data_IF_128319681434
#
_entry.id   IF_128319681434
#
_cell.length_a   1.000
_cell.length_b   1.000
_cell.length_c   1.000
_cell.angle_alpha   90.00
_cell.angle_beta   90.00
_cell.angle_gamma   90.00
#
_symmetry.space_group_name_H-M   'P 1'
#
loop_
_entity.id
_entity.type
_entity.pdbx_description
1 polymer ?
#
# COMPACT_ATOMS: atom_id res chain seq x y z
N UNK A 1 30.48 -6.12 14.82
CA UNK A 1 29.41 -5.25 14.89
C UNK A 1 29.36 -4.11 13.75
N UNK A 2 30.71 -3.74 13.58
CA UNK A 2 30.48 -2.74 11.95
C UNK A 2 30.47 -3.25 10.99
N UNK A 3 31.32 -4.52 10.45
CA UNK A 3 31.29 -5.07 9.06
C UNK A 3 30.07 -5.57 8.71
N UNK A 4 29.71 -6.62 10.21
CA UNK A 4 28.19 -7.30 9.96
C UNK A 4 27.15 -6.33 9.68
N UNK A 5 26.88 -5.10 10.79
CA UNK A 5 25.79 -4.11 10.08
C UNK A 5 26.47 -3.35 8.47
N UNK A 6 27.19 -3.33 8.11
CA UNK A 6 27.33 -2.04 6.66
C UNK A 6 27.27 -3.58 5.82
N UNK A 7 27.45 -4.65 5.61
CA UNK A 7 27.69 -5.82 4.87
C UNK A 7 26.48 -6.08 4.63
N UNK A 8 25.38 -6.64 6.02
CA UNK A 8 24.77 -7.01 5.78
C UNK A 8 23.21 -5.98 5.52
N UNK A 9 23.55 -4.77 5.57
CA UNK A 9 22.78 -3.15 5.08
C UNK A 9 22.86 -2.84 3.76
N UNK A 10 23.93 -3.32 3.25
CA UNK A 10 24.19 -3.20 1.60
C UNK A 10 23.08 -4.46 1.06
N UNK A 11 23.45 -5.30 1.43
CA UNK A 11 22.95 -6.65 0.45
C UNK A 11 21.34 -6.33 0.86
N UNK A 12 20.74 -6.21 1.99
CA UNK A 12 19.89 -5.98 2.75
C UNK A 12 18.60 -4.88 1.43
N UNK A 13 19.59 -3.70 1.33
CA UNK A 13 18.98 -2.85 0.64
C UNK A 13 18.39 -2.92 -0.40
N UNK A 14 18.85 -3.80 -0.86
CA UNK A 14 17.98 -4.59 -2.65
C UNK A 14 16.88 -5.01 -2.31
N UNK A 15 16.69 -5.78 -1.75
CA UNK A 15 15.34 -6.48 -0.97
C UNK A 15 14.69 -5.10 -0.39
N UNK A 16 15.13 -4.38 0.38
CA UNK A 16 14.46 -3.15 0.88
C UNK A 16 13.66 -2.26 -0.42
N UNK A 17 14.50 -2.15 -0.95
CA UNK A 17 13.98 -1.42 -2.28
C UNK A 17 13.00 -2.19 -3.42
N UNK A 18 13.31 -3.33 -3.49
CA UNK A 18 11.38 -4.16 -4.02
C UNK A 18 10.99 -4.10 -3.64
N UNK A 19 10.88 -3.96 -1.58
CA UNK A 19 9.76 -3.88 -1.36
C UNK A 19 9.28 -2.51 -1.11
N UNK A 20 9.74 -1.47 -0.97
CA UNK A 20 9.31 0.11 -0.87
C UNK A 20 8.40 -0.18 -1.93
N UNK A 21 9.43 -0.63 -3.40
CA UNK A 21 8.37 -0.22 -5.17
C UNK A 21 7.20 -0.68 -4.80
N UNK A 22 7.27 -2.23 -4.72
CA UNK A 22 5.90 -2.85 -4.12
C UNK A 22 5.17 -2.24 -3.18
N UNK A 23 5.03 -1.87 -2.33
CA UNK A 23 4.52 -1.39 -0.97
C UNK A 23 4.28 0.08 -1.10
N UNK A 24 4.85 1.19 -2.23
CA UNK A 24 4.26 2.48 -2.59
C UNK A 24 2.46 2.87 -3.12
N UNK A 25 2.49 1.92 -3.64
CA UNK A 25 0.87 1.99 -4.59
C UNK A 25 0.12 1.78 -3.94
N UNK A 26 0.48 0.78 -2.42
CA UNK A 26 -1.13 1.68 -1.72
C UNK A 26 -1.19 2.25 -0.47
N UNK A 27 0.35 2.59 -0.37
CA UNK A 27 0.79 4.11 0.08
C UNK A 27 -0.47 5.21 0.32
N UNK A 28 -1.01 5.60 0.81
CA UNK A 28 -1.91 7.04 1.25
C UNK A 28 -1.50 8.12 0.76
N UNK A 29 -0.05 8.23 0.64
CA UNK A 29 0.43 9.67 -1.08
C UNK A 29 0.69 9.36 -2.35
N UNK A 30 1.47 8.31 -1.99
CA UNK A 30 2.04 7.78 -3.50
C UNK A 30 0.46 6.76 -3.91
N UNK A 31 0.02 5.70 -3.20
CA UNK A 31 -1.05 4.95 -3.73
C UNK A 31 -2.16 5.72 -4.47
N UNK A 32 -2.78 6.44 -3.79
CA UNK A 32 -4.23 7.50 -4.24
C UNK A 32 -3.65 8.30 -5.67
N UNK A 33 -2.23 8.96 -5.19
CA UNK A 33 -1.51 9.75 -6.38
C UNK A 33 -1.37 8.72 -8.05
N UNK A 34 -1.15 7.78 -7.66
CA UNK A 34 -0.96 6.34 -8.75
C UNK A 34 -2.28 5.64 -9.50
N UNK A 35 -2.53 5.59 -8.19
CA UNK A 35 -4.33 5.03 -8.96
C UNK A 35 -5.26 5.77 -9.34
N UNK A 36 -5.36 6.99 -8.99
CA UNK A 36 -5.53 8.13 -10.03
C UNK A 36 -5.22 8.74 -11.26
N UNK A 37 -3.68 8.80 -11.18
CA UNK A 37 -3.27 8.36 -12.42
C UNK A 37 -3.24 7.68 -13.77
N UNK A 38 -3.41 6.78 -12.81
CA UNK A 38 -3.53 5.10 -13.59
C UNK A 38 -5.34 5.07 -14.59
N UNK A 39 -6.04 5.42 -13.35
CA UNK A 39 -7.55 5.58 -13.45
C UNK A 39 -7.66 6.80 -15.07
N UNK A 40 -6.88 7.99 -14.66
CA UNK A 40 -6.94 9.10 -15.51
C UNK A 40 -6.23 8.30 -17.26
N UNK A 41 -5.43 7.52 -17.13
CA UNK A 41 -4.88 7.24 -17.98
C UNK A 41 -4.84 6.13 -18.92
N UNK A 42 -6.30 5.23 -18.31
CA UNK A 42 -6.90 4.21 -18.67
C UNK A 42 -6.22 2.56 -18.55
N UNK A 43 -4.94 2.76 -17.64
CA UNK A 43 -4.22 1.75 -17.37
C UNK A 43 -4.12 0.83 -16.32
N UNK A 44 -5.70 1.38 -15.28
CA UNK A 44 -6.14 0.69 -14.63
C UNK A 44 -6.96 -0.06 -14.77
N UNK A 45 -8.76 0.39 -15.22
CA UNK A 45 -9.69 -0.15 -15.60
C UNK A 45 -9.81 0.30 -16.72
N UNK A 46 -10.45 -0.99 -17.86
CA UNK A 46 -11.20 -0.52 -19.09
C UNK A 46 -12.10 0.95 -19.10
N UNK A 47 -11.80 1.46 -19.85
CA UNK A 47 -13.57 2.18 -19.83
C UNK A 47 -14.46 1.88 -20.39
N UNK A 48 -14.19 0.69 -21.26
CA UNK A 48 -15.19 -0.28 -21.57
C UNK A 48 -16.09 -1.34 -20.54
N UNK A 49 -15.59 -1.13 -19.46
CA UNK A 49 -16.30 -1.88 -18.54
C UNK A 49 -17.20 -2.16 -18.39
N UNK A 50 -18.10 -0.77 -18.70
CA UNK A 50 -19.63 -0.41 -18.46
C UNK A 50 -19.91 0.22 -19.91
N UNK A 51 -20.68 -0.77 -20.09
CA UNK A 51 -21.55 -0.19 -21.13
C UNK A 51 -22.26 1.28 -20.89
N UNK A 52 -22.16 1.47 -20.61
CA UNK A 52 -22.71 2.74 -20.10
C UNK A 52 -21.79 3.67 -19.17
N UNK A 53 -21.55 4.53 -19.47
CA UNK A 53 -20.50 5.23 -17.98
C UNK A 53 -21.54 5.53 -16.58
N UNK A 54 -21.09 5.07 -15.40
CA UNK A 54 -21.96 5.51 -14.58
C UNK A 54 -21.80 6.56 -14.65
N UNK A 55 -23.39 7.31 -13.83
CA UNK A 55 -23.70 8.72 -13.59
C UNK A 55 -23.17 9.19 -12.05
N UNK A 56 -22.87 8.03 -11.04
CA UNK A 56 -22.12 7.99 -9.52
C UNK A 56 -20.91 8.25 -9.78
N UNK A 57 -20.29 8.95 -9.24
CA UNK A 57 -19.11 9.42 -8.52
C UNK A 57 -18.43 8.16 -7.37
N UNK A 58 -18.92 7.61 -6.89
CA UNK A 58 -18.39 7.32 -5.54
C UNK A 58 -17.53 6.00 -5.59
N UNK A 59 -16.34 6.21 -5.50
CA UNK A 59 -15.25 5.33 -5.52
C UNK A 59 -16.01 3.89 -4.96
N UNK A 60 -15.49 2.81 -5.30
CA UNK A 60 -15.86 1.34 -5.36
C UNK A 60 -15.23 0.98 -3.67
N UNK A 61 -13.89 1.78 -3.02
CA UNK A 61 -13.66 1.51 -1.96
C UNK A 61 -14.03 1.99 -0.66
N UNK A 62 -15.36 2.76 -0.79
CA UNK A 62 -15.89 3.84 -0.28
C UNK A 62 -17.28 2.89 0.29
N UNK A 63 -17.86 2.18 -0.37
CA UNK A 63 -19.11 1.11 -0.38
C UNK A 63 -18.54 -0.03 0.16
N UNK A 64 -16.94 -0.85 -0.24
CA UNK A 64 -16.80 -2.46 -0.34
C UNK A 64 -15.58 -2.35 0.50
N UNK A 65 -15.26 -3.11 1.07
CA UNK A 65 -13.57 -3.64 1.74
C UNK A 65 -12.93 -4.15 1.15
N UNK A 66 -11.89 -4.37 1.26
CA UNK A 66 -10.81 -5.46 0.79
C UNK A 66 -10.89 -5.23 -0.61
N UNK A 67 -11.00 -4.45 -1.52
CA UNK A 67 -11.62 -3.87 -2.73
C UNK A 67 -10.41 -3.93 -3.23
N UNK A 68 -9.75 -4.83 -4.34
CA UNK A 68 -8.66 -5.23 -5.42
C UNK A 68 -8.04 -3.40 -5.56
N UNK A 69 -7.00 -3.20 -5.69
CA UNK A 69 -6.43 -2.21 -5.95
C UNK A 69 -6.91 -1.42 -7.27
N UNK A 70 -6.92 -2.19 -8.13
CA UNK A 70 -7.69 -1.52 -9.62
C UNK A 70 -9.34 -1.07 -9.86
N UNK A 71 -10.24 -1.89 -8.50
CA UNK A 71 -11.37 -1.60 -8.61
C UNK A 71 -11.57 -0.06 -7.66
N UNK A 72 -10.20 0.28 -6.73
CA UNK A 72 -10.54 1.12 -5.58
C UNK A 72 -11.39 2.45 -5.78
N UNK A 73 -10.79 2.61 -7.17
CA UNK A 73 -11.88 4.33 -7.72
C UNK A 73 -12.45 3.91 -8.71
N UNK A 74 -12.74 2.78 -9.03
CA UNK A 74 -13.94 2.25 -9.92
C UNK A 74 -15.04 2.93 -9.46
N UNK A 75 -16.05 3.85 -10.02
CA UNK A 75 -17.15 4.65 -10.09
C UNK A 75 -18.46 3.03 -9.90
N UNK A 76 -18.80 3.22 -8.46
CA UNK A 76 -20.20 2.06 -7.98
C UNK A 76 -21.25 2.71 -9.13
N UNK A 77 -21.71 2.00 -10.14
CA UNK A 77 -23.08 2.14 -10.99
C UNK A 77 -24.06 2.40 -9.76
N UNK A 78 -25.19 3.03 -10.37
CA UNK A 78 -26.17 2.76 -9.59
C UNK A 78 -27.57 1.91 -10.30
N UNK A 79 -28.44 1.28 -8.95
CA UNK A 79 -29.24 -0.12 -9.67
C UNK A 79 -30.15 0.92 -10.70
N UNK A 80 -31.35 0.36 -11.44
CA UNK A 80 -32.61 0.58 -12.07
C UNK A 80 -33.39 1.15 -10.92
N UNK A 81 -34.52 1.65 -11.17
CA UNK A 81 -35.57 2.06 -10.36
C UNK A 81 -36.52 0.64 -9.83
N UNK A 82 -36.76 0.96 -8.29
CA UNK A 82 -37.45 -0.52 -8.04
C UNK A 82 -38.88 -0.54 -9.43
N UNK A 83 -39.28 -2.08 -9.72
CA UNK A 83 -40.47 -2.31 -10.27
C UNK A 83 -41.40 -2.30 -9.89
N UNK A 84 -42.60 -2.26 -9.49
CA UNK A 84 -43.60 -2.12 -8.58
C UNK A 84 -43.88 -3.82 -8.19
N UNK A 85 -43.76 -4.50 -7.48
CA UNK A 85 -44.03 -5.60 -6.60
C UNK A 85 -42.81 -6.19 -6.37
N UNK A 86 -41.42 -5.70 -7.37
CA UNK A 86 -40.24 -6.78 -6.91
C UNK A 86 -39.57 -5.94 -5.75
N UNK A 87 -39.55 -6.90 -4.78
CA UNK A 87 -38.74 -6.67 -3.56
C UNK A 87 -37.07 -7.23 -4.15
N UNK A 88 -35.98 -6.43 -3.69
CA UNK A 88 -35.03 -5.91 -4.38
C UNK A 88 -34.15 -8.26 -4.36
N UNK A 89 -33.59 -8.37 -4.77
CA UNK A 89 -32.66 -9.82 -5.00
C UNK A 89 -32.12 -10.05 -3.58
N UNK A 90 -32.55 -11.42 -3.67
CA UNK A 90 -32.22 -11.89 -2.26
C UNK A 90 -30.57 -11.99 -2.31
N UNK A 91 -29.74 -12.46 -1.08
CA UNK A 91 -28.57 -12.51 -0.74
C UNK A 91 -28.66 -13.83 -1.75
N UNK A 92 -29.52 -14.82 -1.62
CA UNK A 92 -28.59 -16.63 -2.41
C UNK A 92 -28.44 -16.22 -3.76
N UNK A 93 -29.51 -15.58 -4.31
CA UNK A 93 -29.51 -14.83 -5.87
C UNK A 93 -28.30 -14.49 -6.30
N UNK A 94 -27.58 -13.60 -5.22
CA UNK A 94 -26.53 -12.86 -5.72
C UNK A 94 -25.33 -13.63 -5.43
N UNK A 95 -25.03 -14.94 -4.87
CA UNK A 95 -24.38 -16.15 -4.31
C UNK A 95 -24.44 -16.75 -5.41
N UNK A 96 -25.33 -17.06 -6.20
CA UNK A 96 -25.49 -18.20 -7.47
C UNK A 96 -25.05 -17.45 -8.71
N UNK A 97 -24.98 -16.01 -8.24
CA UNK A 97 -24.32 -15.40 -9.80
C UNK A 97 -22.94 -15.20 -9.78
N UNK A 98 -21.97 -15.20 -8.27
CA UNK A 98 -21.53 -15.37 -7.97
C UNK A 98 -20.31 -16.88 -8.13
N UNK A 99 -20.76 -17.54 -7.91
CA UNK A 99 -20.92 -18.79 -8.37
C UNK A 99 -20.89 -19.31 -9.50
N UNK A 100 -21.58 -18.85 -10.20
CA UNK A 100 -22.25 -19.35 -11.94
C UNK A 100 -20.59 -18.41 -12.61
N UNK A 101 -20.54 -17.50 -11.86
CA UNK A 101 -19.59 -16.20 -12.62
C UNK A 101 -17.77 -17.16 -12.03
N UNK A 102 -17.42 -18.14 -10.91
CA UNK A 102 -16.41 -18.78 -10.75
C UNK A 102 -16.12 -18.01 -10.08
N UNK A 103 -16.25 -17.05 -9.11
CA UNK A 103 -15.51 -15.88 -8.73
C UNK A 103 -14.54 -17.00 -7.81
N UNK A 104 -13.77 -16.64 -7.25
CA UNK A 104 -12.62 -17.39 -6.47
C UNK A 104 -13.24 -17.06 -4.94
N UNK A 105 -12.60 -18.36 -4.27
CA UNK A 105 -13.50 -18.30 -2.62
C UNK A 105 -13.03 -17.57 -1.97
N UNK A 106 -13.76 -16.73 -1.09
CA UNK A 106 -13.19 -16.13 0.70
C UNK A 106 -14.02 -14.32 -0.63
N UNK A 107 -14.55 -14.41 -1.51
CA UNK A 107 -15.07 -12.89 -2.13
C UNK A 107 -15.77 -12.48 -0.66
N UNK A 108 -15.98 -11.07 -0.51
CA UNK A 108 -17.00 -9.95 0.18
C UNK A 108 -17.89 -9.84 -0.52
N UNK A 109 -19.20 -9.79 0.03
CA UNK A 109 -20.44 -9.34 -0.45
C UNK A 109 -20.90 -7.95 0.07
N UNK A 110 -20.78 -6.65 -0.41
CA UNK A 110 -21.23 -5.48 0.63
C UNK A 110 -22.94 -5.46 -0.44
N UNK A 111 -24.36 -5.28 0.90
CA UNK A 111 -25.14 -4.77 0.71
C UNK A 111 -25.46 -3.56 -0.31
N UNK A 112 -26.72 -3.56 -0.78
CA UNK A 112 -26.95 -2.02 -1.58
C UNK A 112 -27.17 -0.86 -0.26
N UNK A 113 -27.03 0.02 -0.25
CA UNK A 113 -27.46 0.94 0.51
C UNK A 113 -28.12 2.03 -0.03
N UNK A 114 -29.62 2.56 0.52
CA UNK A 114 -30.02 3.35 -0.38
C UNK A 114 -30.92 2.82 -1.50
N UNK A 115 -32.16 3.23 -1.90
CA UNK A 115 -32.49 2.88 -3.05
C UNK A 115 -32.17 2.72 -4.41
N UNK A 116 -30.90 3.44 -4.48
CA UNK A 116 -30.03 3.24 -5.90
C UNK A 116 -29.15 2.27 -5.06
N UNK A 117 -28.62 1.80 -4.49
CA UNK A 117 -27.75 0.92 -4.29
C UNK A 117 -27.62 -0.26 -4.89
N UNK A 118 -26.12 -1.00 -5.02
CA UNK A 118 -25.83 -1.86 -5.76
C UNK A 118 -25.39 -3.23 -4.72
N UNK A 119 -25.48 -4.56 -5.11
CA UNK A 119 -24.96 -5.59 -4.36
C UNK A 119 -23.28 -5.16 -5.31
N UNK A 120 -22.38 -4.89 -4.51
CA UNK A 120 -20.47 -5.13 -4.79
C UNK A 120 -20.40 -6.57 -3.83
N UNK A 121 -19.42 -7.16 -5.07
CA UNK A 121 -18.67 -8.21 -4.79
C UNK A 121 -17.73 -7.90 -4.76
N UNK A 122 -16.53 -8.12 -4.16
CA UNK A 122 -15.00 -7.86 -4.13
C UNK A 122 -14.13 -8.93 -4.05
N UNK A 123 -13.54 -9.78 -4.66
CA UNK A 123 -12.69 -11.14 -4.58
C UNK A 123 -11.18 -10.71 -4.37
N UNK A 124 -10.58 -11.08 -3.17
CA UNK A 124 -9.11 -10.83 -3.06
C UNK A 124 -7.79 -12.26 -2.61
N UNK A 125 -7.99 -13.50 -3.68
CA UNK A 125 -7.29 -14.35 -3.60
C UNK A 125 -5.97 -14.15 -3.51
N UNK A 126 -5.07 -15.29 -2.84
CA UNK A 126 -4.13 -15.57 -3.01
C UNK A 126 -3.07 -14.68 -4.05
N UNK A 127 -3.55 -15.46 -4.86
CA UNK A 127 -2.91 -15.22 -6.54
C UNK A 127 -3.92 -13.78 -6.96
N UNK A 128 -3.53 -12.53 -7.60
CA UNK A 128 -4.33 -11.24 -7.77
C UNK A 128 -4.80 -11.53 -9.53
N UNK A 129 -3.90 -12.88 -10.32
CA UNK A 129 -4.69 -13.28 -11.29
C UNK A 129 -6.34 -13.75 -10.96
N UNK A 130 -6.87 -14.23 -9.86
CA UNK A 130 -8.10 -14.34 -9.23
C UNK A 130 -8.45 -13.58 -8.80
N UNK A 131 -8.55 -11.86 -8.87
CA UNK A 131 -9.00 -11.02 -8.15
C UNK A 131 -9.80 -10.59 -9.10
N UNK A 132 -11.09 -10.57 -9.02
CA UNK A 132 -12.29 -9.65 -9.67
C UNK A 132 -13.19 -8.70 -8.69
N UNK A 133 -14.07 -7.94 -9.10
CA UNK A 133 -15.01 -6.83 -8.72
C UNK A 133 -16.28 -6.96 -9.55
N UNK A 134 -17.34 -7.01 -8.86
CA UNK A 134 -18.47 -7.12 -9.33
C UNK A 134 -19.75 -6.26 -9.03
N UNK A 135 -20.32 -5.42 -10.10
CA UNK A 135 -21.83 -4.30 -9.47
C UNK A 135 -23.11 -5.44 -9.74
N UNK A 136 -23.64 -5.76 -9.02
CA UNK A 136 -24.95 -6.16 -9.45
C UNK A 136 -26.26 -5.27 -8.94
N UNK A 137 -26.76 -5.27 -10.32
CA UNK A 137 -28.18 -4.22 -9.88
C UNK A 137 -29.15 -5.16 -8.74
N UNK A 138 -29.29 -4.56 -7.62
CA UNK A 138 -30.47 -5.20 -6.17
C UNK A 138 -31.68 -5.32 -6.84
N UNK A 139 -32.53 -5.00 -8.21
CA UNK A 139 -33.71 -5.23 -8.54
C UNK A 139 -33.68 -6.22 -9.49
N UNK A 140 -32.97 -6.05 -10.64
CA UNK A 140 -32.61 -7.53 -11.95
C UNK A 140 -32.09 -8.10 -11.83
N UNK A 141 -31.24 -8.35 -11.02
CA UNK A 141 -30.26 -8.98 -10.84
C UNK A 141 -29.16 -8.73 -11.93
N UNK A 142 -29.12 -7.71 -12.77
CA UNK A 142 -28.10 -7.75 -13.61
C UNK A 142 -26.88 -7.18 -13.45
N UNK A 143 -25.49 -7.86 -13.64
CA UNK A 143 -24.61 -7.63 -13.34
C UNK A 143 -24.43 -6.03 -14.29
N UNK A 144 -23.87 -4.88 -13.77
CA UNK A 144 -23.79 -3.79 -14.21
C UNK A 144 -22.43 -3.54 -14.64
N UNK A 145 -21.40 -4.31 -13.87
CA UNK A 145 -19.96 -4.01 -13.78
C UNK A 145 -19.03 -5.42 -13.79
N UNK A 146 -18.35 -6.07 -14.64
CA UNK A 146 -17.71 -7.27 -14.16
C UNK A 146 -15.97 -7.30 -14.70
N UNK A 147 -15.23 -6.70 -13.17
CA UNK A 147 -13.55 -5.81 -13.71
C UNK A 147 -13.09 -7.44 -13.17
N UNK A 148 -12.44 -8.24 -13.86
CA UNK A 148 -11.61 -9.39 -13.66
C UNK A 148 -10.09 -8.90 -13.80
N UNK A 149 -8.93 -9.92 -13.29
CA UNK A 149 -7.60 -9.47 -13.61
C UNK A 149 -7.33 -9.29 -14.74
N UNK A 150 -7.64 -10.09 -15.74
CA UNK A 150 -7.78 -9.67 -17.74
C UNK A 150 -8.27 -8.68 -17.93
N UNK A 151 -9.22 -7.74 -17.49
CA UNK A 151 -9.38 -6.72 -18.06
C UNK A 151 -8.79 -5.60 -17.29
N UNK A 152 -7.66 -5.78 -16.19
CA UNK A 152 -6.92 -4.98 -15.83
C UNK A 152 -5.97 -4.21 -16.95
N UNK A 153 -5.92 -3.01 -17.17
CA UNK A 153 -4.51 -2.20 -18.07
C UNK A 153 -3.39 -2.68 -17.10
N UNK A 154 -2.09 -2.49 -17.66
CA UNK A 154 -0.83 -2.83 -17.58
C UNK A 154 -0.05 -2.28 -16.18
N UNK A 155 -0.58 -1.28 -15.92
CA UNK A 155 -0.39 -0.58 -14.23
C UNK A 155 -1.17 -1.23 -13.49
N UNK A 156 -2.30 -1.91 -13.61
CA UNK A 156 -3.21 -2.30 -12.61
C UNK A 156 -2.51 -3.89 -12.17
N UNK A 157 -1.91 -4.43 -13.56
CA UNK A 157 -1.84 -5.99 -13.63
C UNK A 157 -0.14 -5.47 -12.53
N UNK A 158 0.97 -4.69 -13.30
CA UNK A 158 2.20 -4.88 -12.37
C UNK A 158 1.30 -4.81 -10.71
N UNK A 159 1.02 -3.56 -10.44
CA UNK A 159 0.36 -3.06 -8.95
C UNK A 159 -0.02 -4.20 -8.02
N UNK A 160 -0.78 -5.18 -9.02
CA UNK A 160 -1.43 -5.89 -8.03
C UNK A 160 -0.52 -7.26 -8.15
N UNK A 161 0.23 -7.51 -8.69
CA UNK A 161 1.40 -8.50 -8.33
C UNK A 161 2.16 -8.21 -7.55
N UNK A 162 2.76 -6.59 -7.40
CA UNK A 162 3.62 -6.30 -6.62
C UNK A 162 3.03 -6.41 -5.25
N UNK A 163 1.82 -6.05 -5.00
CA UNK A 163 1.35 -6.09 -3.57
C UNK A 163 0.93 -7.49 -3.20
N UNK A 164 1.02 -8.59 -3.91
CA UNK A 164 1.37 -9.74 -3.39
C UNK A 164 2.23 -10.26 -3.75
N UNK A 165 3.34 -9.34 -4.18
CA UNK A 165 4.75 -10.02 -3.74
C UNK A 165 5.18 -9.56 -2.41
N UNK A 166 4.70 -8.18 -2.25
CA UNK A 166 4.98 -7.79 -0.98
C UNK A 166 4.44 -8.00 0.36
N UNK A 167 3.07 -8.94 -0.07
CA UNK A 167 2.59 -9.62 0.90
C UNK A 167 2.94 -10.50 1.49
N UNK A 168 3.85 -11.53 0.66
CA UNK A 168 4.31 -12.47 0.31
C UNK A 168 3.38 -13.65 0.19
N UNK A 169 2.39 -13.10 -0.37
CA UNK A 169 1.39 -14.28 -1.04
C UNK A 169 1.62 -14.82 -2.42
N UNK A 170 2.18 -14.37 -3.39
CA UNK A 170 2.68 -14.55 -4.80
C UNK A 170 3.46 -15.86 -5.00
N UNK A 171 4.54 -16.17 -4.49
CA UNK A 171 5.30 -17.70 -4.63
C UNK A 171 4.91 -18.09 -3.50
N UNK A 172 3.86 -17.97 -2.49
CA UNK A 172 3.57 -18.99 -1.61
C UNK A 172 4.91 -18.60 -0.51
N UNK A 173 5.52 -19.92 0.22
CA UNK A 173 6.42 -19.64 1.27
C UNK A 173 7.30 -19.60 0.71
N UNK A 174 8.03 -19.62 -0.73
CA UNK A 174 9.22 -19.02 -0.82
C UNK A 174 9.23 -17.47 -0.50
N UNK A 175 8.35 -16.91 -1.07
CA UNK A 175 8.20 -15.60 -0.69
C UNK A 175 8.10 -14.86 0.35
N UNK A 176 7.52 -16.05 1.42
CA UNK A 176 7.44 -15.65 2.98
C UNK A 176 8.83 -15.93 3.75
N UNK A 177 10.05 -16.65 3.05
CA UNK A 177 11.05 -16.89 4.04
C UNK A 177 11.64 -15.64 3.65
N UNK A 178 11.77 -15.89 2.27
CA UNK A 178 12.76 -13.83 1.65
C UNK A 178 11.98 -12.88 2.94
N UNK A 179 10.50 -12.73 2.83
CA UNK A 179 10.23 -11.55 3.64
C UNK A 179 10.90 -11.91 5.26
N UNK A 180 10.69 -13.01 5.83
CA UNK A 180 11.24 -13.38 6.93
C UNK A 180 12.61 -12.94 7.00
N UNK A 181 13.05 -13.56 5.99
CA UNK A 181 15.30 -12.97 5.77
C UNK A 181 15.62 -11.52 5.86
N UNK A 182 14.53 -10.91 5.46
CA UNK A 182 14.51 -9.61 5.32
C UNK A 182 13.94 -8.84 6.42
N UNK A 183 13.22 -9.28 6.80
CA UNK A 183 12.40 -8.68 8.29
C UNK A 183 13.99 -9.06 9.42
N UNK A 184 14.21 -10.21 9.78
CA UNK A 184 15.46 -10.34 10.53
C UNK A 184 16.62 -10.02 10.35
N UNK A 185 16.79 -9.83 9.13
CA UNK A 185 17.94 -8.65 8.73
C UNK A 185 17.73 -7.35 9.34
N UNK A 186 16.34 -6.27 8.67
CA UNK A 186 15.96 -5.30 9.40
C UNK A 186 16.51 -5.49 10.72
N UNK A 187 15.88 -6.33 11.79
CA UNK A 187 16.07 -6.45 13.23
C UNK A 187 17.42 -6.58 13.63
N UNK A 188 18.44 -7.13 12.48
CA UNK A 188 20.37 -7.39 12.73
C UNK A 188 20.40 -5.96 12.58
N UNK A 189 20.15 -5.53 11.74
CA UNK A 189 20.64 -3.99 11.24
C UNK A 189 20.28 -2.63 12.30
N UNK A 190 19.19 -2.96 12.93
CA UNK A 190 18.61 -2.03 13.81
C UNK A 190 19.33 -2.14 15.36
N UNK A 191 19.88 -3.19 15.69
CA UNK A 191 20.58 -3.66 17.10
C UNK A 191 21.59 -3.34 16.55
N UNK A 192 22.33 -3.10 15.49
CA UNK A 192 23.56 -3.12 15.36
C UNK A 192 23.87 -1.90 15.25
N UNK A 193 22.83 -0.93 14.85
CA UNK A 193 22.85 0.05 14.65
C UNK A 193 22.89 0.79 16.27
N UNK A 194 22.13 0.30 17.07
CA UNK A 194 21.82 0.77 18.50
C UNK A 194 23.09 0.28 19.22
N UNK A 195 23.91 -1.28 18.71
CA UNK A 195 25.00 -1.34 19.65
C UNK A 195 26.10 -0.91 19.46
N UNK A 196 26.50 -0.38 17.80
CA UNK A 196 27.31 0.83 17.42
C UNK A 196 27.36 2.01 17.91
N UNK A 197 25.90 2.56 17.69
CA UNK A 197 25.19 3.94 18.80
C UNK A 197 26.06 4.01 20.41
N UNK A 198 26.10 3.02 21.00
CA UNK A 198 26.00 2.62 22.17
C UNK A 198 27.85 2.50 22.66
N UNK A 199 28.22 1.89 21.95
CA UNK A 199 29.76 1.67 22.22
C UNK A 199 30.50 2.98 21.20
N UNK A 200 30.60 3.96 21.13
CA UNK A 200 30.92 4.71 20.16
C UNK A 200 30.45 6.42 21.19
N UNK A 201 29.52 6.65 21.56
CA UNK A 201 29.01 7.77 22.10
C UNK A 201 29.99 8.09 23.40
N UNK A 202 30.00 9.08 23.24
CA UNK A 202 30.87 9.50 24.35
C UNK A 202 30.98 9.22 26.31
N UNK A 203 31.87 8.96 26.73
CA UNK A 203 31.82 7.87 28.42
C UNK A 203 31.34 9.12 29.12
N UNK A 204 30.24 8.29 29.76
CA UNK A 204 29.62 9.32 31.20
C UNK A 204 28.47 10.05 30.52
N UNK A 205 28.33 10.30 29.11
CA UNK A 205 27.16 11.21 28.48
C UNK A 205 26.27 10.21 27.11
N UNK A 206 24.82 10.69 27.13
CA UNK A 206 24.14 10.74 26.60
C UNK A 206 24.16 11.38 25.21
N UNK A 207 24.89 10.90 23.78
CA UNK A 207 25.06 12.21 22.99
C UNK A 207 25.38 11.40 21.34
N UNK A 208 25.60 11.88 20.72
CA UNK A 208 25.84 11.38 19.40
C UNK A 208 27.48 11.09 19.47
N UNK A 209 27.78 10.42 18.91
CA UNK A 209 29.40 9.56 18.42
C UNK A 209 30.25 11.03 17.89
N UNK A 210 31.47 11.48 18.18
CA UNK A 210 32.44 11.99 16.88
C UNK A 210 31.31 12.09 15.45
N UNK A 211 31.81 13.54 14.80
CA UNK A 211 31.56 13.84 13.51
C UNK A 211 32.44 13.19 12.73
N UNK A 212 32.28 12.42 11.39
CA UNK A 212 32.96 12.35 10.26
C UNK A 212 33.98 12.95 10.34
N UNK A 213 34.94 13.16 9.73
CA UNK A 213 36.04 13.79 9.46
C UNK A 213 35.73 14.54 7.81
N UNK A 214 35.06 13.72 6.92
CA UNK A 214 34.94 14.34 5.70
C UNK A 214 33.64 14.64 5.26
N UNK A 215 33.93 16.09 5.08
CA UNK A 215 32.93 17.31 4.35
C UNK A 215 32.08 16.79 3.78
N UNK A 216 32.95 16.02 2.70
CA UNK A 216 32.13 15.56 1.73
C UNK A 216 30.72 14.60 1.93
N UNK A 217 31.30 13.68 2.67
CA UNK A 217 30.71 12.27 2.88
C UNK A 217 29.66 13.55 3.84
N UNK A 218 29.68 13.98 4.81
CA UNK A 218 28.28 14.74 5.38
C UNK A 218 27.18 14.95 4.20
N UNK A 219 27.88 15.78 3.33
CA UNK A 219 27.14 17.22 2.52
C UNK A 219 26.33 15.53 1.44
N UNK A 220 27.05 14.81 1.44
CA UNK A 220 26.26 13.42 0.47
C UNK A 220 25.02 12.71 1.43
N UNK A 221 25.14 12.69 2.26
CA UNK A 221 24.50 12.24 3.19
C UNK A 221 23.08 13.12 3.11
N UNK A 222 23.75 14.34 3.88
CA UNK A 222 22.24 15.32 4.01
C UNK A 222 21.82 15.55 2.73
N UNK A 223 22.42 15.46 1.91
CA UNK A 223 21.74 15.35 0.22
C UNK A 223 20.40 14.41 -0.04
N UNK A 224 21.18 12.81 0.17
CA UNK A 224 20.38 11.86 0.44
C UNK A 224 18.98 11.78 1.62
N UNK A 225 19.54 12.50 2.50
CA UNK A 225 18.58 12.27 3.73
C UNK A 225 17.21 13.56 3.33
N UNK A 226 17.57 14.44 2.97
CA UNK A 226 16.69 16.05 2.44
C UNK A 226 15.95 15.19 0.63
N UNK A 227 16.46 14.89 -0.09
CA UNK A 227 16.01 13.98 -1.21
C UNK A 227 14.79 13.06 -0.66
N UNK A 228 15.49 12.03 0.39
CA UNK A 228 14.21 10.72 0.76
C UNK A 228 13.36 11.60 1.45
N UNK A 229 13.58 12.66 2.32
CA UNK A 229 12.56 13.68 3.20
C UNK A 229 11.64 14.43 2.36
N UNK A 230 12.13 14.39 1.00
CA UNK A 230 10.98 15.12 -0.02
C UNK A 230 9.57 13.91 -0.65
N UNK A 231 10.99 12.66 -1.24
CA UNK A 231 10.22 11.98 -1.61
C UNK A 231 8.93 11.17 -1.05
N UNK A 232 9.41 11.14 0.66
CA UNK A 232 8.48 10.37 1.76
C UNK A 232 8.30 11.74 2.76
N UNK A 233 7.21 12.57 2.38
CA UNK A 233 6.88 13.27 2.95
C UNK A 233 6.71 13.70 4.71
N UNK A 234 6.14 12.11 5.07
CA UNK A 234 6.11 11.58 6.90
C UNK A 234 7.22 11.47 7.01
N UNK A 235 8.23 11.10 6.32
CA UNK A 235 9.87 10.85 6.52
C UNK A 235 10.33 12.35 6.94
N UNK A 236 10.37 12.80 6.00
CA UNK A 236 10.95 14.39 5.84
C UNK A 236 10.04 15.18 7.24
N UNK A 237 8.72 15.12 7.75
CA UNK A 237 7.99 15.80 8.63
C UNK A 237 8.68 15.59 9.98
N UNK A 238 8.96 13.62 10.09
CA UNK A 238 9.17 13.37 10.95
C UNK A 238 11.29 13.90 11.56
N UNK A 239 11.87 14.05 10.31
CA UNK A 239 13.03 14.48 10.60
C UNK A 239 13.34 15.87 10.99
N UNK A 240 12.05 16.93 10.80
CA UNK A 240 12.35 18.09 11.01
C UNK A 240 12.00 17.94 12.18
N UNK A 241 10.69 17.22 12.81
CA UNK A 241 10.68 17.19 14.31
C UNK A 241 10.97 17.05 15.12
N UNK A 242 11.66 15.87 14.52
CA UNK A 242 13.04 15.43 15.96
C UNK A 242 14.29 16.36 15.86
N UNK A 243 14.94 17.23 14.42
CA UNK A 243 15.43 18.16 14.37
C UNK A 243 15.17 19.28 15.88
N UNK A 244 13.77 19.51 15.57
CA UNK A 244 13.31 20.88 16.92
C UNK A 244 13.59 20.71 18.12
N UNK A 245 13.58 18.89 18.64
CA UNK A 245 13.22 18.61 19.48
C UNK A 245 14.99 18.54 19.81
N UNK A 246 15.72 17.58 19.12
CA UNK A 246 17.17 17.74 19.29
C UNK A 246 17.83 19.15 19.63
N UNK A 247 17.35 20.11 18.88
CA UNK A 247 18.17 21.86 19.07
C UNK A 247 16.87 22.56 20.57
N UNK A 248 15.94 21.88 20.53
CA UNK A 248 15.14 22.20 22.43
C UNK A 248 16.23 21.51 23.07
N UNK A 249 16.09 20.55 23.40
CA UNK A 249 16.85 19.38 24.38
C UNK A 249 18.53 19.81 24.62
N UNK A 250 18.95 20.01 23.39
CA UNK A 250 20.72 20.20 23.33
C UNK A 250 20.55 21.72 24.06
N UNK A 251 19.42 23.14 23.74
CA UNK A 251 19.79 24.35 24.77
C UNK A 251 18.98 24.21 25.95
N UNK A 252 18.55 23.10 26.90
CA UNK A 252 17.97 23.18 27.45
C UNK A 252 18.50 22.03 28.80
N UNK A 253 18.75 20.91 28.32
CA UNK A 253 19.58 20.31 29.42
C UNK A 253 21.46 20.38 29.34
N UNK A 254 22.07 20.46 29.94
CA UNK A 254 23.29 20.20 29.79
C UNK A 254 24.31 19.19 29.87
N UNK A 255 23.30 18.44 30.20
CA UNK A 255 24.09 16.87 30.02
C UNK A 255 24.38 16.28 28.25
N UNK A 256 23.57 16.93 27.54
CA UNK A 256 23.72 16.63 26.10
C UNK A 256 24.35 17.64 25.16
N UNK A 257 25.18 19.06 25.57
CA UNK A 257 25.89 19.64 25.22
C UNK A 257 27.44 18.73 24.99
N UNK A 258 27.26 18.58 23.72
CA UNK A 258 28.77 18.32 23.70
C UNK A 258 29.57 19.59 24.17
N UNK A 259 31.12 19.49 24.68
CA UNK A 259 31.78 20.12 25.03
C UNK A 259 32.57 19.97 23.69
N UNK A 260 32.78 20.79 23.53
CA UNK A 260 33.93 21.10 21.80
C UNK A 260 35.33 20.45 22.25
#
# INVERSE_FOLDING_TARGET
>A
WRDIHAVTAVWLSLAMVILIFTGLPWSGVWGDGLNTFATATNTNSPPSLFGVKPKSTVPTKDVATEVPWAAELMPVPNSGKAVEGLKGQSLDQIVRIAEDRKLADGYAITLPKGETGVYTIAATPKKPQNQATMHIDRYSGKVLADLNFQDYGITAKIISIGIALHEGRYFGLMNQIIGLISCLGIIMVSLSGLILWWRRRPAGKLGAPTRATSTKLMKGLAFIVIAFGIFFPLVGISLIFIFFIDKVSTRYVPAFKQTA
#
